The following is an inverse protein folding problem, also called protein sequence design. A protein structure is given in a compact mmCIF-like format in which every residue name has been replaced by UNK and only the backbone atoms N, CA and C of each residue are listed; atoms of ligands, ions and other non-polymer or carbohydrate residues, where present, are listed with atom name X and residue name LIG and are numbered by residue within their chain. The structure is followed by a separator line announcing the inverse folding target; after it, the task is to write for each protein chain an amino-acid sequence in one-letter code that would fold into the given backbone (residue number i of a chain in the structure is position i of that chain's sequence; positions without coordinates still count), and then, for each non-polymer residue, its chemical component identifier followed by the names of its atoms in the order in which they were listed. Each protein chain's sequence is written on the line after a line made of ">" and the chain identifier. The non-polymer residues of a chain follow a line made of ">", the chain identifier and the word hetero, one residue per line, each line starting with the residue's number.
data_IF_420149329692
#
_entry.id   IF_420149329692
#
_cell.length_a   1.000
_cell.length_b   1.000
_cell.length_c   1.000
_cell.angle_alpha   90.00
_cell.angle_beta   90.00
_cell.angle_gamma   90.00
#
_symmetry.space_group_name_H-M   'P 1'
#
loop_
_entity.id
_entity.type
_entity.pdbx_description
1 polymer ?
2 water ?
#
# COMPACT_ATOMS: atom_id res chain seq x y z
N UNK A 25 -29.06 14.72 14.96
CA UNK A 25 -29.39 14.16 13.61
C UNK A 25 -30.77 14.60 13.10
N UNK A 26 -30.84 15.81 12.56
CA UNK A 26 -32.06 16.31 11.92
C UNK A 26 -32.42 15.38 10.75
N UNK A 27 -33.54 15.66 10.09
CA UNK A 27 -34.13 14.75 9.11
C UNK A 27 -33.38 14.66 7.79
N UNK A 28 -32.44 15.58 7.56
CA UNK A 28 -31.74 15.64 6.29
C UNK A 28 -30.27 15.28 6.41
N UNK A 29 -29.89 14.81 7.59
CA UNK A 29 -28.52 14.40 7.89
C UNK A 29 -28.20 13.03 7.26
N UNK A 30 -26.99 12.86 6.69
CA UNK A 30 -25.88 13.80 6.58
C UNK A 30 -25.82 14.49 5.21
N UNK A 31 -26.80 14.26 4.36
CA UNK A 31 -26.74 14.74 2.99
C UNK A 31 -26.77 16.26 2.89
N UNK A 32 -27.54 16.90 3.76
CA UNK A 32 -27.57 18.37 3.78
C UNK A 32 -26.17 18.93 4.04
N UNK A 33 -25.50 18.39 5.07
CA UNK A 33 -24.13 18.81 5.43
C UNK A 33 -23.13 18.63 4.31
N UNK A 34 -23.20 17.49 3.62
CA UNK A 34 -22.31 17.23 2.49
C UNK A 34 -22.48 18.27 1.38
N UNK A 35 -23.73 18.55 1.02
CA UNK A 35 -24.03 19.58 0.03
C UNK A 35 -23.55 20.97 0.49
N UNK A 36 -23.74 21.28 1.76
CA UNK A 36 -23.33 22.57 2.30
C UNK A 36 -21.83 22.81 2.16
N UNK A 37 -21.02 21.77 2.33
CA UNK A 37 -19.58 21.92 2.24
C UNK A 37 -19.04 21.55 0.86
N UNK A 38 -19.94 21.55 -0.12
CA UNK A 38 -19.53 21.51 -1.53
C UNK A 38 -19.66 20.22 -2.32
N UNK A 39 -20.03 19.11 -1.69
CA UNK A 39 -20.25 17.88 -2.46
C UNK A 39 -21.34 18.08 -3.51
N UNK A 40 -21.08 17.63 -4.72
CA UNK A 40 -22.07 17.77 -5.78
C UNK A 40 -23.16 16.72 -5.63
N UNK A 41 -24.39 17.12 -5.92
CA UNK A 41 -25.53 16.21 -5.99
C UNK A 41 -25.29 15.06 -6.97
N UNK A 42 -24.45 15.28 -7.97
CA UNK A 42 -24.08 14.24 -8.93
C UNK A 42 -23.26 13.11 -8.31
N UNK A 43 -22.63 13.39 -7.17
CA UNK A 43 -21.74 12.41 -6.54
C UNK A 43 -22.11 12.24 -5.07
N UNK A 44 -23.38 12.40 -4.76
CA UNK A 44 -23.83 12.41 -3.37
C UNK A 44 -23.77 11.02 -2.70
N UNK A 45 -23.55 9.98 -3.50
CA UNK A 45 -23.34 8.63 -2.96
C UNK A 45 -22.09 8.55 -2.09
N UNK A 46 -21.18 9.51 -2.28
CA UNK A 46 -19.92 9.56 -1.55
C UNK A 46 -20.04 10.11 -0.13
N UNK A 47 -21.20 10.66 0.20
CA UNK A 47 -21.42 11.32 1.47
C UNK A 47 -21.28 10.35 2.66
N UNK A 48 -21.76 9.11 2.49
CA UNK A 48 -21.59 8.09 3.54
C UNK A 48 -20.27 7.30 3.40
N UNK A 49 -19.47 7.59 2.38
CA UNK A 49 -18.26 6.80 2.11
C UNK A 49 -16.99 7.45 2.61
N UNK A 50 -17.01 8.78 2.66
CA UNK A 50 -15.87 9.59 2.98
C UNK A 50 -16.31 10.54 4.08
N UNK A 51 -15.49 10.74 5.10
CA UNK A 51 -15.93 11.55 6.23
C UNK A 51 -15.82 13.03 5.89
N UNK A 52 -16.56 13.86 6.63
CA UNK A 52 -16.31 15.29 6.67
C UNK A 52 -14.81 15.54 6.88
N UNK A 53 -14.28 16.66 6.36
CA UNK A 53 -12.84 16.94 6.43
C UNK A 53 -12.35 17.16 7.85
N UNK A 54 -11.29 16.44 8.22
CA UNK A 54 -10.69 16.51 9.54
C UNK A 54 -9.96 17.84 9.79
N UNK A 55 -9.72 18.61 8.73
CA UNK A 55 -9.14 19.95 8.89
C UNK A 55 -10.19 20.99 9.30
N UNK A 56 -11.47 20.63 9.22
CA UNK A 56 -12.52 21.59 9.54
C UNK A 56 -13.29 21.16 10.78
N UNK A 57 -14.22 21.99 11.22
CA UNK A 57 -14.88 21.81 12.52
C UNK A 57 -16.03 20.81 12.54
N UNK A 58 -16.81 20.75 11.47
CA UNK A 58 -18.02 19.93 11.47
C UNK A 58 -17.75 18.47 11.88
N UNK A 59 -16.68 17.86 11.33
CA UNK A 59 -16.22 16.52 11.70
C UNK A 59 -16.27 16.25 13.22
N UNK A 60 -15.81 17.22 14.01
CA UNK A 60 -15.70 17.08 15.47
C UNK A 60 -17.04 17.19 16.21
N UNK A 61 -18.09 17.63 15.50
CA UNK A 61 -19.46 17.61 16.05
C UNK A 61 -19.90 16.21 16.48
N UNK A 62 -19.27 15.18 15.92
CA UNK A 62 -19.63 13.80 16.29
C UNK A 62 -19.33 13.50 17.76
N UNK A 63 -18.37 14.21 18.34
CA UNK A 63 -17.92 13.94 19.72
C UNK A 63 -18.55 14.89 20.72
N UNK A 64 -19.07 14.37 21.84
CA UNK A 64 -19.82 15.21 22.78
C UNK A 64 -18.94 16.13 23.59
N UNK A 65 -19.48 17.31 23.92
CA UNK A 65 -18.87 18.29 24.83
C UNK A 65 -17.97 17.67 25.91
N UNK A 66 -16.69 18.04 25.89
CA UNK A 66 -15.71 17.53 26.85
C UNK A 66 -15.45 18.52 27.98
N UNK A 72 -14.23 20.90 24.81
CA UNK A 72 -14.07 19.77 23.89
C UNK A 72 -12.65 19.19 24.00
N UNK A 73 -12.57 17.87 24.17
CA UNK A 73 -11.26 17.17 24.24
C UNK A 73 -10.88 16.59 22.88
N UNK A 74 -11.85 16.43 22.01
CA UNK A 74 -11.59 16.03 20.63
C UNK A 74 -11.77 17.25 19.75
N UNK A 75 -10.69 17.68 19.11
CA UNK A 75 -10.70 18.90 18.32
C UNK A 75 -9.85 18.79 17.08
N UNK A 76 -10.18 19.61 16.10
CA UNK A 76 -9.33 19.95 14.96
C UNK A 76 -7.85 20.07 15.40
N UNK A 77 -7.59 20.81 16.46
CA UNK A 77 -6.22 21.14 16.90
C UNK A 77 -5.50 19.96 17.56
N UNK A 78 -6.18 19.28 18.47
CA UNK A 78 -5.63 18.08 19.09
C UNK A 78 -5.33 16.96 18.07
N UNK A 79 -6.23 16.78 17.10
CA UNK A 79 -6.08 15.79 16.02
C UNK A 79 -4.83 16.07 15.20
N UNK A 80 -4.72 17.31 14.74
CA UNK A 80 -3.55 17.75 13.98
C UNK A 80 -2.26 17.52 14.76
N UNK A 81 -2.28 17.84 16.06
CA UNK A 81 -1.09 17.70 16.90
C UNK A 81 -0.63 16.24 17.05
N UNK A 82 -1.58 15.33 17.25
CA UNK A 82 -1.29 13.91 17.37
C UNK A 82 -0.77 13.33 16.07
N UNK A 83 -1.33 13.79 14.95
CA UNK A 83 -0.88 13.40 13.64
C UNK A 83 0.56 13.88 13.38
N UNK A 84 0.83 15.13 13.71
CA UNK A 84 2.17 15.70 13.59
C UNK A 84 3.19 14.88 14.39
N UNK A 85 2.85 14.58 15.64
CA UNK A 85 3.72 13.80 16.53
C UNK A 85 3.84 12.33 16.12
N UNK A 86 3.03 11.89 15.16
CA UNK A 86 3.08 10.50 14.69
C UNK A 86 2.38 9.53 15.62
N UNK A 87 1.51 10.03 16.49
CA UNK A 87 0.79 9.21 17.44
C UNK A 87 -0.48 8.65 16.76
N UNK A 88 -0.27 7.80 15.76
CA UNK A 88 -1.35 7.31 14.92
C UNK A 88 -2.29 6.39 15.68
N UNK A 89 -1.72 5.58 16.57
CA UNK A 89 -2.49 4.72 17.49
C UNK A 89 -3.51 5.48 18.32
N UNK A 90 -3.12 6.67 18.81
CA UNK A 90 -4.05 7.50 19.59
C UNK A 90 -5.15 8.11 18.74
N UNK A 91 -4.85 8.44 17.47
CA UNK A 91 -5.87 8.91 16.56
C UNK A 91 -6.90 7.79 16.31
N UNK A 92 -6.41 6.57 16.09
CA UNK A 92 -7.25 5.38 15.93
C UNK A 92 -8.17 5.18 17.14
N UNK A 93 -7.59 5.23 18.33
CA UNK A 93 -8.32 4.93 19.57
C UNK A 93 -9.21 6.05 20.09
N UNK A 94 -8.85 7.30 19.87
CA UNK A 94 -9.64 8.41 20.42
C UNK A 94 -10.61 8.97 19.39
N UNK A 95 -10.22 8.93 18.11
CA UNK A 95 -11.00 9.59 17.08
C UNK A 95 -11.72 8.60 16.18
N UNK A 96 -10.96 7.72 15.55
CA UNK A 96 -11.46 6.85 14.50
C UNK A 96 -12.45 5.80 15.02
N UNK A 97 -12.07 5.12 16.10
CA UNK A 97 -12.92 4.12 16.77
C UNK A 97 -14.25 4.69 17.28
N UNK A 98 -14.29 6.00 17.45
CA UNK A 98 -15.48 6.64 18.04
C UNK A 98 -16.17 7.65 17.12
N UNK A 99 -15.77 7.72 15.85
CA UNK A 99 -16.43 8.63 14.91
C UNK A 99 -17.87 8.17 14.63
N UNK A 100 -18.03 7.00 13.99
CA UNK A 100 -19.32 6.31 13.94
C UNK A 100 -20.48 7.17 13.42
N UNK A 101 -20.18 8.15 12.58
CA UNK A 101 -21.16 9.14 12.15
C UNK A 101 -21.50 9.00 10.65
N UNK A 102 -22.36 9.89 10.15
CA UNK A 102 -22.81 9.93 8.75
C UNK A 102 -23.47 8.62 8.30
N UNK A 103 -24.12 7.95 9.25
CA UNK A 103 -24.80 6.66 9.03
C UNK A 103 -23.87 5.46 8.77
N UNK A 104 -22.56 5.64 8.91
CA UNK A 104 -21.64 4.52 8.66
C UNK A 104 -20.80 4.10 9.87
N UNK A 105 -20.49 2.81 9.97
CA UNK A 105 -19.83 2.28 11.15
C UNK A 105 -18.39 1.81 10.90
N UNK A 106 -18.02 1.59 9.64
CA UNK A 106 -16.71 0.99 9.36
C UNK A 106 -15.64 1.99 8.92
N UNK A 107 -15.63 3.17 9.53
CA UNK A 107 -14.62 4.19 9.26
C UNK A 107 -13.19 3.70 9.50
N UNK A 108 -12.31 3.95 8.55
CA UNK A 108 -10.90 3.63 8.71
C UNK A 108 -9.99 4.61 8.01
N UNK A 109 -8.72 4.59 8.42
CA UNK A 109 -7.65 5.23 7.67
C UNK A 109 -7.61 4.49 6.35
N UNK A 110 -7.54 5.22 5.22
CA UNK A 110 -7.60 4.55 3.92
C UNK A 110 -6.40 3.65 3.64
N UNK A 111 -6.59 2.70 2.73
CA UNK A 111 -5.50 1.95 2.14
C UNK A 111 -4.86 2.79 1.04
N UNK A 112 -3.70 2.36 0.57
CA UNK A 112 -3.09 2.94 -0.62
C UNK A 112 -4.07 2.94 -1.82
N UNK A 113 -4.76 1.83 -2.04
CA UNK A 113 -5.77 1.71 -3.11
C UNK A 113 -6.90 2.77 -2.96
N UNK A 114 -7.34 3.00 -1.74
CA UNK A 114 -8.41 3.96 -1.51
C UNK A 114 -7.92 5.40 -1.71
N UNK A 115 -6.67 5.68 -1.35
CA UNK A 115 -6.08 6.98 -1.62
C UNK A 115 -5.99 7.26 -3.11
N UNK A 116 -5.61 6.23 -3.88
CA UNK A 116 -5.62 6.31 -5.34
C UNK A 116 -7.01 6.69 -5.87
N UNK A 117 -8.06 6.11 -5.29
CA UNK A 117 -9.44 6.53 -5.59
C UNK A 117 -9.69 8.00 -5.21
N UNK A 118 -9.29 8.38 -3.99
CA UNK A 118 -9.54 9.73 -3.48
C UNK A 118 -8.88 10.86 -4.28
N UNK A 119 -7.67 10.62 -4.76
CA UNK A 119 -6.95 11.58 -5.61
C UNK A 119 -7.70 11.80 -6.92
N UNK A 120 -8.13 10.72 -7.56
CA UNK A 120 -8.94 10.79 -8.78
C UNK A 120 -10.26 11.49 -8.54
N UNK A 121 -10.94 11.12 -7.45
CA UNK A 121 -12.19 11.77 -7.04
C UNK A 121 -12.00 13.26 -6.80
N UNK A 122 -10.90 13.64 -6.15
CA UNK A 122 -10.60 15.04 -5.85
C UNK A 122 -10.33 15.84 -7.12
N UNK A 123 -9.46 15.33 -7.97
CA UNK A 123 -9.18 15.92 -9.28
C UNK A 123 -10.45 16.11 -10.11
N UNK A 124 -11.43 15.24 -9.92
CA UNK A 124 -12.67 15.33 -10.69
C UNK A 124 -13.82 16.06 -10.00
N UNK A 125 -13.56 16.61 -8.80
CA UNK A 125 -14.59 17.33 -8.04
C UNK A 125 -15.73 16.47 -7.49
N UNK A 126 -15.41 15.23 -7.10
CA UNK A 126 -16.44 14.29 -6.62
C UNK A 126 -16.56 14.24 -5.09
N UNK A 127 -15.77 15.03 -4.39
CA UNK A 127 -15.83 15.07 -2.92
C UNK A 127 -16.34 16.44 -2.46
N UNK A 128 -16.25 16.70 -1.16
CA UNK A 128 -16.49 18.04 -0.64
C UNK A 128 -15.36 18.95 -1.09
N UNK A 129 -15.62 20.25 -1.12
CA UNK A 129 -14.64 21.27 -1.55
C UNK A 129 -13.25 21.15 -0.89
N UNK A 130 -13.21 21.11 0.45
CA UNK A 130 -11.96 20.95 1.18
C UNK A 130 -11.19 19.70 0.77
N UNK A 131 -11.89 18.58 0.57
CA UNK A 131 -11.24 17.33 0.18
C UNK A 131 -10.85 17.31 -1.30
N UNK A 132 -11.61 17.98 -2.16
CA UNK A 132 -11.19 18.15 -3.56
C UNK A 132 -9.84 18.87 -3.64
N UNK A 133 -9.60 19.77 -2.69
CA UNK A 133 -8.33 20.48 -2.63
C UNK A 133 -7.22 19.68 -1.91
N UNK A 134 -7.57 18.97 -0.85
CA UNK A 134 -6.55 18.37 0.02
C UNK A 134 -5.95 17.05 -0.49
N UNK A 135 -6.61 16.41 -1.45
CA UNK A 135 -6.08 15.16 -2.04
C UNK A 135 -5.35 15.36 -3.39
N UNK A 136 -5.00 16.60 -3.75
CA UNK A 136 -4.32 16.85 -5.02
C UNK A 136 -2.84 16.43 -4.98
N UNK A 137 -2.12 16.83 -3.94
CA UNK A 137 -0.75 16.37 -3.68
C UNK A 137 -0.50 16.23 -2.20
N UNK A 138 0.57 15.53 -1.84
CA UNK A 138 1.05 15.46 -0.48
C UNK A 138 1.53 14.09 -0.05
N UNK A 139 1.79 13.96 1.24
CA UNK A 139 2.15 12.70 1.86
C UNK A 139 0.97 12.25 2.70
N UNK A 140 0.45 11.05 2.40
CA UNK A 140 -0.77 10.58 3.02
C UNK A 140 -0.55 9.35 3.89
N UNK A 141 -1.11 9.39 5.08
CA UNK A 141 -1.12 8.26 5.99
C UNK A 141 -2.02 7.17 5.42
N UNK A 142 -1.52 5.93 5.43
CA UNK A 142 -2.29 4.77 4.98
C UNK A 142 -2.18 3.67 6.00
N UNK A 143 -3.13 2.75 5.96
CA UNK A 143 -3.12 1.59 6.85
C UNK A 143 -3.59 0.37 6.07
N UNK A 144 -2.71 -0.62 6.01
CA UNK A 144 -2.96 -1.85 5.26
C UNK A 144 -2.78 -2.96 6.26
N UNK A 145 -3.88 -3.65 6.57
CA UNK A 145 -3.97 -4.54 7.74
C UNK A 145 -3.64 -3.77 9.02
N UNK A 146 -2.54 -4.14 9.70
CA UNK A 146 -2.18 -3.49 10.96
C UNK A 146 -1.05 -2.48 10.92
N UNK A 147 -0.47 -2.23 9.75
CA UNK A 147 0.72 -1.38 9.68
C UNK A 147 0.50 0.00 9.01
N UNK A 148 1.11 1.02 9.61
CA UNK A 148 1.05 2.39 9.07
C UNK A 148 2.12 2.63 8.02
N UNK A 149 1.74 3.29 6.95
CA UNK A 149 2.67 3.70 5.92
C UNK A 149 2.33 5.11 5.45
N UNK A 150 3.28 5.73 4.76
CA UNK A 150 3.09 7.04 4.16
C UNK A 150 3.22 6.86 2.65
N UNK A 151 2.28 7.42 1.91
CA UNK A 151 2.30 7.31 0.46
C UNK A 151 2.37 8.72 -0.13
N UNK A 152 3.02 8.84 -1.29
CA UNK A 152 3.37 10.15 -1.86
C UNK A 152 2.61 10.43 -3.15
N UNK A 153 1.91 11.57 -3.19
CA UNK A 153 1.18 11.96 -4.39
C UNK A 153 1.81 13.23 -4.96
N UNK A 154 2.23 13.15 -6.22
CA UNK A 154 2.79 14.29 -6.96
C UNK A 154 4.30 14.53 -6.84
N UNK A 155 5.05 13.53 -6.39
CA UNK A 155 6.50 13.63 -6.23
C UNK A 155 6.90 14.78 -5.32
N UNK A 156 6.24 14.83 -4.18
CA UNK A 156 6.37 15.91 -3.20
C UNK A 156 7.53 15.64 -2.21
N UNK A 157 8.11 16.71 -1.61
CA UNK A 157 9.31 16.50 -0.78
C UNK A 157 9.00 15.72 0.48
N UNK A 158 10.00 15.00 0.99
CA UNK A 158 9.83 14.08 2.11
C UNK A 158 9.56 14.78 3.44
N UNK A 159 9.75 16.10 3.49
CA UNK A 159 9.44 16.86 4.71
C UNK A 159 8.08 17.59 4.70
N UNK A 160 7.30 17.34 3.65
CA UNK A 160 5.90 17.75 3.59
C UNK A 160 5.13 17.01 4.69
N UNK A 161 4.31 17.75 5.48
CA UNK A 161 3.57 17.14 6.60
C UNK A 161 2.71 15.95 6.17
N UNK A 162 2.58 14.96 7.04
CA UNK A 162 1.67 13.85 6.82
C UNK A 162 0.23 14.38 6.86
N UNK A 163 -0.58 13.88 5.92
CA UNK A 163 -2.01 14.22 5.86
C UNK A 163 -2.91 13.02 6.15
N UNK A 164 -4.00 13.30 6.88
CA UNK A 164 -5.16 12.41 7.01
C UNK A 164 -6.40 13.31 6.87
N UNK A 165 -6.73 13.70 5.64
CA UNK A 165 -7.81 14.68 5.42
C UNK A 165 -9.20 14.11 5.71
N UNK A 166 -9.33 12.79 5.61
CA UNK A 166 -10.59 12.12 5.88
C UNK A 166 -10.36 10.67 6.27
N UNK A 167 -11.37 10.08 6.91
CA UNK A 167 -11.44 8.65 7.07
C UNK A 167 -12.53 8.15 6.13
N UNK A 168 -12.53 6.84 5.89
CA UNK A 168 -13.36 6.29 4.83
C UNK A 168 -14.03 4.98 5.23
N UNK A 169 -15.15 4.66 4.55
CA UNK A 169 -15.84 3.39 4.73
C UNK A 169 -14.99 2.25 4.19
N UNK A 170 -14.53 1.38 5.10
CA UNK A 170 -13.74 0.20 4.75
C UNK A 170 -14.37 -0.57 3.58
N UNK A 171 -15.69 -0.76 3.66
CA UNK A 171 -16.43 -1.50 2.66
C UNK A 171 -16.99 -0.59 1.55
N UNK A 172 -17.38 0.64 1.93
CA UNK A 172 -18.10 1.55 1.03
C UNK A 172 -17.26 2.24 -0.04
N UNK A 173 -16.02 2.58 0.28
CA UNK A 173 -15.16 3.27 -0.68
C UNK A 173 -14.29 2.26 -1.46
N UNK A 174 -14.55 2.17 -2.77
CA UNK A 174 -13.82 1.25 -3.64
C UNK A 174 -12.37 1.66 -3.83
N UNK A 175 -11.45 0.72 -3.55
CA UNK A 175 -10.03 0.94 -3.77
C UNK A 175 -9.69 0.87 -5.25
N UNK A 176 -8.64 1.56 -5.68
CA UNK A 176 -8.15 1.47 -7.05
C UNK A 176 -6.83 0.69 -7.11
N UNK A 177 -6.81 -0.36 -7.93
CA UNK A 177 -5.70 -1.32 -7.96
C UNK A 177 -4.45 -0.77 -8.64
N UNK A 178 -4.66 0.03 -9.69
CA UNK A 178 -3.56 0.56 -10.47
C UNK A 178 -2.83 1.63 -9.67
N UNK A 179 -1.52 1.71 -9.89
CA UNK A 179 -0.65 2.63 -9.19
C UNK A 179 -0.24 3.74 -10.15
N UNK A 180 -0.92 4.88 -10.07
CA UNK A 180 -0.63 6.03 -10.93
C UNK A 180 -0.29 7.28 -10.10
N UNK A 181 -1.19 7.65 -9.19
CA UNK A 181 -1.01 8.85 -8.37
C UNK A 181 -0.38 8.58 -7.02
N UNK A 182 -0.73 7.45 -6.41
CA UNK A 182 -0.37 7.21 -5.02
C UNK A 182 0.81 6.25 -4.88
N UNK A 183 1.99 6.83 -4.76
CA UNK A 183 3.24 6.08 -4.85
C UNK A 183 3.79 5.66 -3.48
N UNK A 184 3.85 4.33 -3.23
CA UNK A 184 4.37 3.79 -1.97
C UNK A 184 5.89 3.95 -1.85
N UNK A 185 6.37 3.94 -0.61
CA UNK A 185 7.80 3.93 -0.31
C UNK A 185 8.29 2.48 -0.20
N UNK A 186 8.89 1.97 -1.29
CA UNK A 186 9.14 0.55 -1.44
C UNK A 186 10.53 0.15 -0.94
N UNK A 187 10.60 -1.01 -0.26
CA UNK A 187 11.84 -1.46 0.35
C UNK A 187 12.53 -2.54 -0.48
N UNK A 188 13.79 -2.28 -0.84
CA UNK A 188 14.62 -3.25 -1.55
C UNK A 188 15.75 -3.71 -0.63
N UNK A 189 15.60 -4.91 -0.01
CA UNK A 189 16.66 -5.42 0.85
C UNK A 189 17.88 -5.83 0.01
N UNK A 190 19.07 -5.36 0.41
CA UNK A 190 20.31 -5.76 -0.24
C UNK A 190 20.46 -7.26 -0.13
N UNK A 191 20.43 -7.94 -1.28
CA UNK A 191 20.48 -9.40 -1.32
C UNK A 191 21.41 -9.95 -2.40
N UNK A 192 22.05 -11.07 -2.09
CA UNK A 192 22.97 -11.72 -3.03
C UNK A 192 22.34 -12.95 -3.70
N UNK A 193 22.56 -13.06 -5.00
CA UNK A 193 22.22 -14.26 -5.76
C UNK A 193 23.55 -14.99 -6.01
N UNK A 194 23.61 -16.25 -5.61
CA UNK A 194 24.88 -17.01 -5.63
C UNK A 194 25.38 -17.41 -7.02
N UNK A 195 24.46 -17.76 -7.92
CA UNK A 195 24.81 -18.09 -9.33
C UNK A 195 25.79 -19.27 -9.53
N UNK A 196 26.38 -19.32 -10.72
CA UNK A 196 27.24 -20.44 -11.11
C UNK A 196 26.40 -21.61 -11.59
N UNK A 197 26.63 -22.78 -10.97
CA UNK A 197 25.85 -23.98 -11.28
C UNK A 197 24.47 -23.95 -10.62
N UNK A 198 24.31 -23.06 -9.64
CA UNK A 198 23.09 -23.00 -8.84
C UNK A 198 21.93 -22.30 -9.56
N UNK A 199 21.78 -21.00 -9.32
CA UNK A 199 20.63 -20.22 -9.84
C UNK A 199 20.68 -19.96 -11.35
N UNK A 200 19.50 -19.90 -11.96
CA UNK A 200 19.35 -19.83 -13.41
C UNK A 200 18.10 -19.07 -13.84
N UNK A 201 18.29 -18.06 -14.70
CA UNK A 201 17.20 -17.29 -15.31
C UNK A 201 17.43 -17.21 -16.81
N UNK A 202 17.04 -18.26 -17.53
CA UNK A 202 17.27 -18.36 -18.98
C UNK A 202 16.06 -18.95 -19.69
N UNK A 203 15.93 -18.73 -21.01
CA UNK A 203 14.81 -19.31 -21.77
C UNK A 203 14.97 -20.81 -22.02
N UNK A 204 13.85 -21.53 -21.94
CA UNK A 204 13.83 -22.97 -22.23
C UNK A 204 13.59 -23.87 -21.03
N UNK A 205 13.30 -23.25 -19.88
CA UNK A 205 13.06 -24.01 -18.65
C UNK A 205 12.54 -23.19 -17.48
N UNK A 206 12.84 -23.65 -16.27
CA UNK A 206 12.34 -23.03 -15.03
C UNK A 206 13.38 -22.11 -14.38
N UNK A 207 12.87 -21.15 -13.61
CA UNK A 207 13.70 -20.17 -12.93
C UNK A 207 14.08 -20.64 -11.53
N UNK A 208 15.38 -20.71 -11.28
CA UNK A 208 15.89 -21.09 -9.97
C UNK A 208 16.71 -19.95 -9.38
N UNK A 209 16.55 -19.72 -8.09
CA UNK A 209 17.26 -18.64 -7.40
C UNK A 209 17.57 -18.98 -5.94
N UNK A 210 18.75 -18.58 -5.48
CA UNK A 210 19.14 -18.78 -4.10
C UNK A 210 19.41 -17.46 -3.40
N UNK A 211 18.35 -16.85 -2.84
CA UNK A 211 18.45 -15.56 -2.17
C UNK A 211 19.16 -15.63 -0.83
N UNK A 212 19.69 -14.49 -0.37
CA UNK A 212 20.44 -14.43 0.89
C UNK A 212 20.23 -13.07 1.58
N UNK A 213 19.69 -13.12 2.80
CA UNK A 213 19.26 -11.92 3.53
C UNK A 213 20.02 -11.71 4.84
N UNK A 214 20.16 -10.45 5.25
CA UNK A 214 20.77 -10.11 6.53
C UNK A 214 19.75 -10.28 7.66
N UNK A 215 20.23 -10.72 8.83
CA UNK A 215 19.37 -10.85 10.01
C UNK A 215 19.05 -9.47 10.59
N UNK A 216 20.06 -8.60 10.59
CA UNK A 216 19.93 -7.23 11.09
C UNK A 216 19.01 -6.37 10.22
N UNK A 217 19.02 -6.61 8.91
CA UNK A 217 18.14 -5.91 7.98
C UNK A 217 16.69 -6.42 8.07
N UNK A 218 16.53 -7.72 8.33
CA UNK A 218 15.22 -8.33 8.52
C UNK A 218 14.56 -7.87 9.82
N UNK A 219 15.37 -7.73 10.87
CA UNK A 219 14.89 -7.26 12.18
C UNK A 219 14.37 -5.82 12.13
N UNK A 220 14.95 -5.02 11.23
CA UNK A 220 14.58 -3.62 11.07
C UNK A 220 13.21 -3.41 10.39
N UNK A 221 12.74 -4.43 9.67
CA UNK A 221 11.47 -4.36 8.93
C UNK A 221 10.43 -5.37 9.45
N UNK A 222 10.63 -5.82 10.70
CA UNK A 222 9.66 -6.67 11.37
C UNK A 222 9.73 -8.15 11.03
N UNK A 223 10.94 -8.63 10.74
CA UNK A 223 11.15 -10.05 10.47
C UNK A 223 12.16 -10.64 11.46
N UNK A 224 11.64 -11.24 12.53
CA UNK A 224 12.46 -11.87 13.56
C UNK A 224 12.47 -13.40 13.41
N UNK A 225 11.32 -13.96 13.05
CA UNK A 225 11.16 -15.39 12.79
C UNK A 225 11.44 -15.71 11.32
N UNK A 226 12.66 -16.16 11.04
CA UNK A 226 13.12 -16.39 9.66
C UNK A 226 12.35 -17.48 8.91
N UNK A 227 11.65 -18.33 9.65
CA UNK A 227 10.87 -19.41 9.07
C UNK A 227 9.54 -18.90 8.47
N UNK A 228 8.96 -17.88 9.09
CA UNK A 228 7.68 -17.33 8.64
C UNK A 228 7.85 -16.36 7.46
N UNK A 229 7.99 -16.92 6.26
CA UNK A 229 8.20 -16.14 5.03
C UNK A 229 7.67 -16.83 3.77
N UNK A 230 7.31 -16.04 2.76
CA UNK A 230 6.88 -16.57 1.46
C UNK A 230 7.35 -15.69 0.29
N UNK A 231 7.35 -16.26 -0.91
CA UNK A 231 7.91 -15.60 -2.10
C UNK A 231 6.93 -15.46 -3.27
N UNK A 232 7.00 -14.34 -3.98
CA UNK A 232 6.20 -14.11 -5.18
C UNK A 232 7.07 -13.77 -6.39
N UNK A 233 6.80 -14.44 -7.50
CA UNK A 233 7.55 -14.23 -8.75
C UNK A 233 6.70 -13.47 -9.76
N UNK A 234 7.12 -12.24 -10.04
CA UNK A 234 6.38 -11.33 -10.92
C UNK A 234 7.07 -11.20 -12.27
N UNK A 235 6.28 -11.15 -13.33
CA UNK A 235 6.79 -11.02 -14.69
C UNK A 235 6.09 -9.90 -15.42
N UNK A 236 6.85 -8.93 -15.92
CA UNK A 236 6.30 -7.83 -16.71
C UNK A 236 7.14 -6.57 -16.71
N UNK A 237 6.51 -5.44 -17.02
CA UNK A 237 7.19 -4.15 -17.10
C UNK A 237 7.13 -3.42 -15.76
N UNK A 238 8.30 -3.23 -15.11
CA UNK A 238 8.32 -2.56 -13.80
C UNK A 238 7.90 -1.10 -13.88
N UNK A 239 7.27 -0.63 -12.81
CA UNK A 239 6.87 0.76 -12.69
C UNK A 239 8.10 1.65 -12.83
N UNK A 240 7.95 2.75 -13.56
CA UNK A 240 9.08 3.62 -13.89
C UNK A 240 9.61 4.40 -12.69
N UNK A 241 8.80 4.55 -11.65
CA UNK A 241 9.21 5.27 -10.45
C UNK A 241 9.76 4.35 -9.35
N UNK A 242 8.99 3.32 -8.98
CA UNK A 242 9.36 2.49 -7.83
C UNK A 242 10.19 1.26 -8.20
N UNK A 243 10.00 0.76 -9.41
CA UNK A 243 10.72 -0.42 -9.87
C UNK A 243 9.95 -1.71 -9.64
N UNK A 244 8.79 -1.59 -8.99
CA UNK A 244 7.92 -2.74 -8.75
C UNK A 244 7.09 -3.04 -10.00
N UNK A 245 6.85 -4.32 -10.28
CA UNK A 245 5.91 -4.71 -11.31
C UNK A 245 4.50 -4.82 -10.69
N UNK A 246 3.77 -3.70 -10.70
CA UNK A 246 2.46 -3.64 -10.03
C UNK A 246 1.35 -4.41 -10.72
N UNK A 247 1.32 -4.42 -12.05
CA UNK A 247 0.42 -5.31 -12.78
C UNK A 247 1.18 -6.27 -13.70
N UNK A 248 1.66 -7.38 -13.12
CA UNK A 248 2.40 -8.34 -13.93
C UNK A 248 1.50 -9.04 -14.94
N UNK A 249 2.08 -9.51 -16.04
CA UNK A 249 1.36 -10.32 -17.02
C UNK A 249 1.34 -11.78 -16.58
N UNK A 250 2.19 -12.11 -15.60
CA UNK A 250 2.19 -13.43 -14.96
C UNK A 250 2.75 -13.36 -13.54
N UNK A 251 1.95 -13.86 -12.59
CA UNK A 251 2.32 -13.93 -11.19
C UNK A 251 2.44 -15.39 -10.79
N UNK A 252 3.18 -15.66 -9.72
CA UNK A 252 3.30 -17.02 -9.18
C UNK A 252 3.72 -16.99 -7.70
N UNK A 253 3.02 -17.78 -6.89
CA UNK A 253 3.38 -17.96 -5.49
C UNK A 253 4.30 -19.16 -5.38
N UNK A 254 5.29 -19.06 -4.48
CA UNK A 254 6.29 -20.13 -4.32
C UNK A 254 6.67 -20.35 -2.85
N UNK A 255 6.75 -21.62 -2.47
CA UNK A 255 7.25 -22.01 -1.16
C UNK A 255 8.74 -22.31 -1.25
N UNK A 256 9.54 -21.72 -0.34
CA UNK A 256 11.00 -21.88 -0.34
C UNK A 256 11.48 -23.14 0.39
N UNK A 257 12.69 -23.60 0.03
CA UNK A 257 13.30 -24.77 0.65
C UNK A 257 14.67 -24.41 1.24
N UNK A 258 14.76 -23.21 1.83
CA UNK A 258 16.01 -22.69 2.39
C UNK A 258 16.25 -23.13 3.83
N UNK A 259 17.53 -23.38 4.17
CA UNK A 259 18.04 -23.82 5.46
C UNK A 259 19.51 -24.24 5.37
N UNK A 263 24.75 -17.81 7.13
CA UNK A 263 25.89 -18.58 7.62
C UNK A 263 26.54 -17.91 8.83
N UNK A 264 27.02 -16.68 8.66
CA UNK A 264 27.64 -15.92 9.74
C UNK A 264 26.94 -14.59 9.93
N UNK A 265 25.82 -14.61 10.65
CA UNK A 265 25.00 -13.41 10.88
C UNK A 265 24.07 -13.11 9.72
N UNK A 266 23.82 -14.13 8.89
CA UNK A 266 22.96 -14.01 7.70
C UNK A 266 22.06 -15.25 7.56
N UNK A 267 21.09 -15.17 6.65
CA UNK A 267 20.15 -16.27 6.40
C UNK A 267 19.90 -16.46 4.91
N UNK A 268 19.65 -17.70 4.50
CA UNK A 268 19.44 -18.02 3.08
C UNK A 268 18.06 -18.61 2.78
N UNK A 269 17.61 -18.41 1.54
CA UNK A 269 16.39 -19.03 1.02
C UNK A 269 16.64 -19.52 -0.40
N UNK A 270 15.98 -20.61 -0.78
CA UNK A 270 16.06 -21.12 -2.15
C UNK A 270 14.70 -21.11 -2.83
N UNK A 271 14.49 -20.13 -3.72
CA UNK A 271 13.22 -19.97 -4.41
C UNK A 271 13.31 -20.46 -5.86
N UNK A 272 12.39 -21.37 -6.21
CA UNK A 272 12.35 -21.96 -7.54
C UNK A 272 10.93 -21.91 -8.10
N UNK A 273 10.80 -21.60 -9.39
CA UNK A 273 9.51 -21.64 -10.07
C UNK A 273 9.21 -23.07 -10.50
N UNK A 274 7.92 -23.40 -10.60
CA UNK A 274 7.49 -24.71 -11.09
C UNK A 274 7.08 -24.70 -12.57
N UNK A 275 7.96 -25.24 -13.42
CA UNK A 275 7.71 -25.31 -14.86
C UNK A 275 7.71 -26.75 -15.38
N UNK A 276 8.10 -27.69 -14.50
CA UNK A 276 8.15 -29.11 -14.85
C UNK A 276 6.80 -29.81 -14.58
N UNK A 277 6.02 -29.26 -13.66
CA UNK A 277 4.71 -29.81 -13.32
C UNK A 277 3.63 -28.71 -13.30
N UNK A 278 3.87 -27.63 -14.04
CA UNK A 278 2.92 -26.52 -14.15
C UNK A 278 2.91 -25.86 -15.53
N UNK A 279 3.51 -26.54 -16.50
CA UNK A 279 3.60 -26.05 -17.89
C UNK A 279 4.61 -24.94 -18.08
N UNK A 280 5.18 -24.86 -19.29
CA UNK A 280 6.18 -23.83 -19.62
C UNK A 280 5.57 -22.44 -19.85
N UNK A 281 4.68 -22.03 -18.95
CA UNK A 281 3.97 -20.76 -19.05
C UNK A 281 4.84 -19.56 -18.66
N UNK A 282 5.92 -19.81 -17.90
CA UNK A 282 6.80 -18.75 -17.41
C UNK A 282 7.76 -18.24 -18.47
N UNK A 283 8.49 -19.15 -19.11
CA UNK A 283 9.46 -18.80 -20.14
C UNK A 283 8.77 -18.20 -21.36
N UNK A 284 7.67 -18.83 -21.79
CA UNK A 284 6.85 -18.34 -22.90
C UNK A 284 6.31 -16.93 -22.65
N UNK A 285 6.18 -16.56 -21.37
CA UNK A 285 5.75 -15.22 -20.99
C UNK A 285 6.94 -14.26 -20.91
N UNK A 286 7.96 -14.65 -20.14
CA UNK A 286 9.14 -13.81 -19.90
C UNK A 286 9.87 -13.44 -21.20
N UNK A 287 9.98 -14.39 -22.11
CA UNK A 287 10.72 -14.18 -23.35
C UNK A 287 9.81 -14.04 -24.57
N UNK A 288 8.61 -13.51 -24.34
CA UNK A 288 7.71 -13.13 -25.43
C UNK A 288 7.87 -11.64 -25.75
N UNK A 289 8.52 -10.92 -24.86
CA UNK A 289 8.73 -9.48 -24.99
C UNK A 289 10.06 -9.05 -24.35
N UNK A 290 10.89 -8.34 -25.11
CA UNK A 290 12.22 -7.91 -24.65
C UNK A 290 12.23 -6.95 -23.45
N UNK A 291 11.16 -6.17 -23.27
CA UNK A 291 11.01 -5.28 -22.11
C UNK A 291 10.61 -5.97 -20.79
N UNK A 292 10.22 -7.24 -20.88
CA UNK A 292 9.73 -7.99 -19.71
C UNK A 292 10.82 -8.34 -18.72
N UNK A 293 10.47 -8.28 -17.44
CA UNK A 293 11.43 -8.56 -16.37
C UNK A 293 10.85 -9.49 -15.29
N UNK A 294 11.74 -10.20 -14.59
CA UNK A 294 11.34 -11.08 -13.50
C UNK A 294 11.76 -10.50 -12.15
N UNK A 295 10.79 -10.37 -11.24
CA UNK A 295 11.02 -9.81 -9.91
C UNK A 295 10.58 -10.75 -8.78
N UNK A 296 11.35 -10.75 -7.69
CA UNK A 296 11.12 -11.64 -6.53
C UNK A 296 10.73 -10.86 -5.27
N UNK A 297 9.61 -11.26 -4.68
CA UNK A 297 9.05 -10.60 -3.51
C UNK A 297 8.94 -11.51 -2.29
N UNK A 298 9.42 -11.02 -1.15
CA UNK A 298 9.30 -11.72 0.13
C UNK A 298 8.25 -11.07 1.03
N UNK A 299 7.32 -11.89 1.52
CA UNK A 299 6.26 -11.47 2.44
C UNK A 299 6.20 -12.39 3.66
N UNK A 300 5.37 -12.04 4.64
CA UNK A 300 5.02 -12.97 5.71
C UNK A 300 4.20 -14.12 5.11
N UNK A 301 4.25 -15.28 5.77
CA UNK A 301 3.55 -16.48 5.29
C UNK A 301 2.14 -16.23 4.76
N UNK A 302 1.46 -15.23 5.32
CA UNK A 302 0.06 -14.92 4.96
C UNK A 302 -0.08 -13.69 4.07
N UNK A 303 1.02 -13.28 3.44
CA UNK A 303 1.02 -12.16 2.50
C UNK A 303 1.18 -10.78 3.12
N UNK A 304 1.20 -10.70 4.45
CA UNK A 304 1.30 -9.42 5.16
C UNK A 304 2.75 -9.01 5.38
N UNK A 305 2.96 -7.97 6.19
CA UNK A 305 4.30 -7.49 6.50
C UNK A 305 4.81 -6.50 5.47
N UNK A 306 5.92 -5.85 5.80
CA UNK A 306 6.59 -4.91 4.90
C UNK A 306 7.08 -5.69 3.67
N UNK A 307 6.65 -5.25 2.49
CA UNK A 307 7.00 -5.93 1.23
C UNK A 307 8.48 -5.76 0.88
N UNK A 308 9.16 -6.90 0.76
CA UNK A 308 10.60 -6.91 0.46
C UNK A 308 10.83 -7.40 -0.96
N UNK A 309 11.40 -6.53 -1.80
CA UNK A 309 11.51 -6.76 -3.24
C UNK A 309 12.95 -7.01 -3.69
N UNK A 310 13.10 -7.84 -4.71
CA UNK A 310 14.34 -7.91 -5.46
C UNK A 310 14.27 -6.92 -6.62
N UNK A 311 15.41 -6.68 -7.24
CA UNK A 311 15.46 -5.98 -8.52
C UNK A 311 14.61 -6.75 -9.54
N UNK A 312 14.03 -6.04 -10.49
CA UNK A 312 13.35 -6.68 -11.61
C UNK A 312 14.39 -7.10 -12.65
N UNK A 313 14.76 -8.39 -12.64
CA UNK A 313 15.91 -8.88 -13.37
C UNK A 313 15.68 -9.10 -14.87
N UNK A 314 16.75 -8.94 -15.64
CA UNK A 314 16.78 -9.35 -17.05
C UNK A 314 17.29 -10.77 -17.12
N UNK A 315 17.33 -11.33 -18.34
CA UNK A 315 17.94 -12.64 -18.58
C UNK A 315 19.26 -12.76 -17.84
N UNK A 316 19.45 -13.90 -17.17
CA UNK A 316 20.62 -14.19 -16.32
C UNK A 316 20.84 -13.21 -15.15
N UNK A 317 19.74 -12.67 -14.63
CA UNK A 317 19.73 -11.78 -13.44
C UNK A 317 20.42 -10.43 -13.64
N UNK A 318 20.54 -10.00 -14.90
CA UNK A 318 21.11 -8.69 -15.21
C UNK A 318 20.15 -7.55 -14.83
#
# INVERSE_FOLDING_TARGET
>A
FNDNYSSTSTVYATSNEATDSRGSEHLRYPYLECIKIGMSRDYLENCVKVSFPTSQDMFYDAYPSTESDGAKTRTKEDFSARLLAGDYDSLQKLYIDFYLAQTTFDWEIPTRDQIETLVNYANEGKLSTALNQEYITGRFLTKENGRYDIVNVGGVPDNTPVKLPAIVSKRGLMGTTSVVNAIPNEIYPHIKVYEGTLSRLKPGGAMIAVLEYDVNELSKHGYTNLWDVQFKVLVGVPHAETGVIYDPVYEETVKPYQPSNNLTGKKLYNVSTNDMHNGYKWSNTMFSNSNYKTQILLTKGDGSGVKLYSKAYSENFK
#
